data_IF_700540960415
#
_entry.id   IF_700540960415
#
_cell.length_a   1.000
_cell.length_b   1.000
_cell.length_c   1.000
_cell.angle_alpha   90.00
_cell.angle_beta   90.00
_cell.angle_gamma   90.00
#
_symmetry.space_group_name_H-M   'P 1'
#
loop_
_entity.id
_entity.type
_entity.pdbx_description
1 polymer ?
#
# COMPACT_ATOMS: atom_id res chain seq x y z
N UNK A 1 12.85 17.28 0.75
CA UNK A 1 13.17 16.88 1.93
C UNK A 1 13.07 15.42 2.32
N UNK A 2 13.64 14.36 3.04
CA UNK A 2 13.42 13.40 3.18
C UNK A 2 13.91 13.31 5.25
N UNK A 3 12.76 12.64 5.55
CA UNK A 3 12.56 12.49 7.03
C UNK A 3 12.55 11.33 7.45
N UNK A 4 13.11 11.00 8.77
CA UNK A 4 13.37 9.54 9.44
C UNK A 4 12.60 9.59 10.47
N UNK A 5 11.75 8.87 10.75
CA UNK A 5 10.27 8.78 12.03
C UNK A 5 10.88 7.08 13.20
N UNK A 6 10.38 7.59 13.98
CA UNK A 6 10.56 5.82 14.77
C UNK A 6 8.97 5.69 15.19
N UNK A 7 7.96 5.13 14.60
CA UNK A 7 6.86 4.85 15.02
C UNK A 7 7.28 4.26 16.47
N UNK A 8 5.87 4.51 17.43
CA UNK A 8 5.87 4.24 18.91
C UNK A 8 4.99 3.24 18.99
N UNK A 9 4.46 2.74 17.99
CA UNK A 9 3.84 1.52 18.05
C UNK A 9 3.40 0.97 16.73
N UNK A 10 2.87 -0.68 16.74
CA UNK A 10 3.11 -1.47 15.85
C UNK A 10 2.33 -0.73 14.76
N UNK A 11 0.66 -0.23 14.99
CA UNK A 11 -0.05 0.77 14.09
C UNK A 11 0.01 2.01 14.68
N UNK A 12 0.45 2.69 13.64
CA UNK A 12 0.25 4.49 14.09
C UNK A 12 0.03 5.71 12.58
N UNK A 13 -0.62 6.68 13.08
CA UNK A 13 -1.40 7.72 12.47
C UNK A 13 -0.16 8.72 12.68
N UNK A 14 1.17 8.74 11.96
CA UNK A 14 2.49 10.00 11.90
C UNK A 14 1.84 11.29 11.71
N UNK A 15 1.60 12.31 11.70
CA UNK A 15 1.78 13.22 10.96
C UNK A 15 3.17 13.86 10.90
N UNK A 16 3.40 13.55 9.56
CA UNK A 16 4.40 13.97 8.30
C UNK A 16 4.56 15.39 8.65
N UNK A 17 3.37 16.23 8.83
CA UNK A 17 3.74 17.87 8.42
C UNK A 17 4.31 18.46 10.06
N UNK A 18 3.90 17.42 10.73
CA UNK A 18 4.38 17.99 12.06
C UNK A 18 6.18 17.73 12.53
N UNK A 19 6.40 16.43 12.18
CA UNK A 19 7.46 15.97 12.03
C UNK A 19 8.62 17.01 11.09
N UNK A 20 7.85 17.67 9.96
CA UNK A 20 8.66 18.72 9.02
C UNK A 20 8.64 20.30 9.63
N UNK A 21 8.24 20.09 10.86
CA UNK A 21 7.67 21.71 10.67
C UNK A 21 9.09 22.56 11.04
N UNK A 22 10.27 22.40 11.21
CA UNK A 22 11.27 23.44 11.54
C UNK A 22 12.00 23.89 9.68
N UNK A 23 10.85 22.97 8.62
CA UNK A 23 11.24 23.44 7.56
C UNK A 23 9.90 23.69 7.32
N UNK A 24 8.60 24.31 7.71
CA UNK A 24 7.27 24.38 7.38
C UNK A 24 7.30 25.77 6.52
N UNK A 25 8.08 26.72 6.64
CA UNK A 25 7.46 27.62 6.29
C UNK A 25 8.62 28.10 4.73
N UNK A 26 9.06 26.91 4.15
CA UNK A 26 9.68 26.93 2.93
C UNK A 26 8.82 25.79 2.04
N UNK A 27 8.03 24.86 2.60
CA UNK A 27 7.10 24.22 1.57
C UNK A 27 6.03 24.90 1.87
N UNK A 28 5.49 25.26 2.89
CA UNK A 28 3.90 26.31 2.77
C UNK A 28 4.07 27.53 1.63
N UNK A 29 4.94 28.04 0.99
CA UNK A 29 5.13 28.35 -0.11
C UNK A 29 4.85 28.33 -1.55
N UNK A 30 4.80 26.91 -1.42
CA UNK A 30 4.14 25.96 -2.63
C UNK A 30 2.71 25.73 -2.77
N UNK A 31 2.15 25.69 -3.68
CA UNK A 31 0.76 25.40 -3.61
C UNK A 31 0.64 23.49 -3.63
N UNK A 32 1.27 22.76 -3.79
CA UNK A 32 1.40 21.55 -4.23
C UNK A 32 2.36 20.45 -3.41
N UNK A 33 2.25 19.46 -2.78
CA UNK A 33 3.58 18.75 -2.36
C UNK A 33 3.16 17.12 -2.86
N UNK A 34 4.06 16.53 -3.30
CA UNK A 34 4.37 15.22 -3.40
C UNK A 34 4.68 14.33 -2.07
N UNK A 35 4.26 13.40 -1.37
CA UNK A 35 4.72 12.62 -0.31
C UNK A 35 5.26 11.06 -0.44
N UNK A 36 6.18 10.85 -0.42
CA UNK A 36 6.96 9.70 -0.66
C UNK A 36 6.88 8.58 0.50
N UNK A 37 6.37 7.56 0.41
CA UNK A 37 7.19 6.21 1.49
C UNK A 37 8.26 5.98 0.71
N UNK A 38 9.20 5.46 1.14
CA UNK A 38 9.75 4.29 1.03
C UNK A 38 9.70 2.67 1.65
N UNK A 39 8.95 2.52 1.95
CA UNK A 39 8.11 0.94 2.50
C UNK A 39 7.19 0.59 2.37
N UNK A 40 7.06 -1.00 2.54
CA UNK A 40 6.02 -1.99 1.75
C UNK A 40 5.11 -1.89 2.84
N UNK A 41 4.73 -1.46 3.98
CA UNK A 41 3.76 -1.54 5.09
C UNK A 41 3.15 -0.01 5.70
N UNK A 42 4.22 0.76 5.51
CA UNK A 42 3.34 2.24 5.49
C UNK A 42 3.66 3.47 3.93
N UNK A 43 2.21 3.66 4.30
CA UNK A 43 2.22 5.06 3.27
C UNK A 43 0.93 5.99 3.33
N UNK A 44 0.93 6.37 2.39
CA UNK A 44 -0.42 7.50 2.70
C UNK A 44 -1.66 6.99 1.56
N UNK A 45 -2.53 7.73 2.39
CA UNK A 45 -4.03 8.05 1.45
C UNK A 45 -4.21 8.72 0.64
N UNK A 46 -5.21 8.47 -0.76
CA UNK A 46 -4.75 10.24 -1.44
C UNK A 46 -5.45 10.87 -0.60
N UNK A 47 -5.40 12.56 -0.90
CA UNK A 47 -5.90 13.27 -0.50
C UNK A 47 -7.61 13.64 -0.33
N UNK A 48 -8.30 12.94 -1.21
CA UNK A 48 -9.58 12.92 -1.29
C UNK A 48 -10.00 12.28 -0.80
N UNK A 49 -9.58 10.80 -0.34
CA UNK A 49 -10.29 10.04 0.52
C UNK A 49 -9.99 10.53 2.01
N UNK A 50 -8.32 10.79 2.08
CA UNK A 50 -8.39 10.90 4.05
C UNK A 50 -9.00 12.42 4.40
N UNK A 51 -9.11 13.31 3.28
CA UNK A 51 -10.59 14.26 3.65
C UNK A 51 -11.43 14.66 4.19
N UNK A 52 -12.06 12.75 2.62
CA UNK A 52 -13.47 12.72 3.11
C UNK A 52 -13.37 11.77 4.40
N UNK A 53 -12.68 11.03 4.82
CA UNK A 53 -12.87 10.37 6.16
C UNK A 53 -12.55 11.15 7.30
N UNK A 54 -11.69 12.19 7.23
CA UNK A 54 -11.35 13.20 8.48
C UNK A 54 -13.24 14.66 8.62
N UNK A 55 -13.47 14.45 7.44
CA UNK A 55 -14.87 14.97 7.28
C UNK A 55 -16.29 14.55 7.86
N UNK A 56 -16.12 13.01 7.33
CA UNK A 56 -17.11 12.14 7.41
C UNK A 56 -17.17 11.19 9.27
N UNK A 57 -16.33 12.40 9.94
CA UNK A 57 -16.42 11.74 11.39
C UNK A 57 -16.13 10.14 11.80
N UNK A 58 -15.91 9.79 10.70
CA UNK A 58 -15.06 8.26 10.21
C UNK A 58 -13.62 8.07 10.98
N UNK A 59 -12.64 9.10 10.54
CA UNK A 59 -11.50 9.52 10.38
C UNK A 59 -10.47 8.15 10.23
N UNK A 60 -9.44 8.57 10.15
CA UNK A 60 -8.35 7.77 9.43
C UNK A 60 -8.29 6.34 10.02
N UNK A 61 -8.23 5.99 11.01
CA UNK A 61 -7.41 5.03 11.92
C UNK A 61 -8.88 3.99 11.73
N UNK A 62 -9.88 4.33 12.08
CA UNK A 62 -11.11 3.29 12.02
C UNK A 62 -11.09 2.62 10.49
N UNK A 63 -11.15 3.69 9.50
CA UNK A 63 -10.68 3.02 8.48
C UNK A 63 -10.02 1.89 7.51
N UNK A 64 -8.56 1.87 8.22
CA UNK A 64 -7.99 1.50 8.43
C UNK A 64 -8.17 0.18 9.44
N UNK A 65 -8.20 0.07 10.74
CA UNK A 65 -8.51 -1.18 11.33
C UNK A 65 -9.31 -1.91 10.86
N UNK A 66 -10.52 -1.84 9.66
CA UNK A 66 -11.38 -2.64 9.29
C UNK A 66 -10.46 -3.48 8.32
N UNK A 67 -9.35 -2.95 7.80
CA UNK A 67 -8.56 -3.96 7.06
C UNK A 67 -7.31 -4.82 7.80
N UNK A 68 -7.30 -4.52 9.17
CA UNK A 68 -6.41 -5.08 10.19
C UNK A 68 -7.18 -6.20 10.45
N UNK A 69 -8.85 -6.02 10.83
CA UNK A 69 -9.26 -6.87 11.33
C UNK A 69 -9.65 -8.23 9.99
N UNK A 70 -9.82 -8.04 8.69
CA UNK A 70 -9.67 -8.75 7.66
C UNK A 70 -8.58 -9.21 7.50
N UNK A 71 -7.35 -9.03 8.50
CA UNK A 71 -5.87 -9.43 7.85
C UNK A 71 -5.17 -9.26 9.61
N UNK A 72 -5.95 -10.36 10.29
CA UNK A 72 -5.52 -10.13 11.51
C UNK A 72 -4.26 -10.69 11.92
N UNK A 73 -3.50 -10.24 12.83
CA UNK A 73 -1.88 -10.71 12.70
C UNK A 73 -1.51 -12.00 12.70
N UNK A 74 -0.91 -12.34 12.25
CA UNK A 74 -0.60 -14.27 12.79
C UNK A 74 -1.51 -14.89 12.60
N UNK A 75 -2.50 -14.86 11.71
CA UNK A 75 -3.38 -15.78 10.80
C UNK A 75 -2.78 -16.58 9.83
N UNK A 76 -1.64 -17.13 10.27
CA UNK A 76 -1.09 -18.53 8.95
C UNK A 76 -0.90 -17.93 8.03
N UNK A 77 -0.15 -16.04 8.19
CA UNK A 77 0.07 -16.06 6.55
C UNK A 77 1.71 -17.00 5.92
N UNK A 78 1.80 -17.02 4.53
CA UNK A 78 2.73 -18.08 4.15
C UNK A 78 3.90 -17.12 4.02
N UNK A 79 3.84 -15.41 3.66
CA UNK A 79 4.73 -14.66 3.69
C UNK A 79 5.91 -14.60 5.71
N UNK A 80 5.13 -15.10 6.60
CA UNK A 80 5.60 -15.00 7.99
C UNK A 80 6.45 -17.13 8.26
N UNK A 81 5.91 -17.44 7.62
CA UNK A 81 6.89 -19.11 6.84
C UNK A 81 8.34 -18.62 6.54
N UNK A 82 8.99 -18.06 7.38
CA UNK A 82 10.71 -17.42 7.01
C UNK A 82 11.68 -18.66 6.94
N UNK A 83 11.18 -19.63 7.11
CA UNK A 83 11.78 -20.82 6.61
C UNK A 83 11.61 -21.49 5.15
N UNK A 84 10.71 -20.50 4.62
CA UNK A 84 10.01 -20.96 3.06
C UNK A 84 11.24 -20.09 2.40
N UNK A 85 11.67 -18.98 2.81
CA UNK A 85 12.28 -17.48 2.43
C UNK A 85 13.33 -17.59 1.66
N UNK A 86 13.57 -18.41 0.92
CA UNK A 86 15.29 -18.86 0.16
C UNK A 86 16.08 -17.90 -0.02
N UNK A 87 15.45 -16.45 -0.53
CA UNK A 87 15.80 -15.30 -1.20
C UNK A 87 16.31 -14.53 0.66
N UNK A 88 16.11 -15.12 2.05
CA UNK A 88 16.81 -14.60 2.96
C UNK A 88 17.81 -15.78 3.83
N UNK A 89 18.96 -14.69 3.63
CA UNK A 89 19.76 -15.86 5.04
C UNK A 89 19.54 -16.28 6.19
N UNK A 90 20.17 -17.00 6.82
CA UNK A 90 19.80 -17.25 8.19
C UNK A 90 19.77 -16.13 9.33
N UNK A 91 20.54 -15.07 9.43
CA UNK A 91 20.82 -14.28 9.70
C UNK A 91 20.05 -12.94 9.34
N UNK A 92 19.17 -13.19 8.18
CA UNK A 92 18.12 -11.91 8.17
C UNK A 92 16.79 -12.91 8.88
N UNK A 93 16.46 -14.27 8.39
CA UNK A 93 15.30 -15.11 8.98
C UNK A 93 15.12 -14.65 10.64
N UNK A 94 16.15 -14.23 11.32
CA UNK A 94 16.26 -14.03 12.54
C UNK A 94 15.28 -12.87 13.08
N UNK A 95 16.09 -11.78 11.95
CA UNK A 95 15.37 -10.52 12.39
C UNK A 95 14.07 -9.84 11.30
N UNK A 96 13.64 -10.77 10.35
CA UNK A 96 12.68 -10.63 9.32
C UNK A 96 11.23 -10.28 10.11
N UNK A 97 10.41 -8.80 9.68
CA UNK A 97 9.34 -9.54 10.67
C UNK A 97 8.66 -10.03 9.94
N UNK A 98 7.27 -11.25 11.09
CA UNK A 98 6.32 -11.38 10.34
C UNK A 98 5.02 -10.62 10.50
N UNK A 99 4.98 -10.07 9.18
CA UNK A 99 4.06 -8.42 8.57
C UNK A 99 3.17 -9.13 7.56
N UNK A 100 3.14 -10.49 6.91
CA UNK A 100 2.21 -10.57 6.04
C UNK A 100 0.66 -9.63 6.00
N UNK A 101 0.00 -9.28 7.28
CA UNK A 101 -0.71 -8.89 7.77
C UNK A 101 -1.22 -7.69 6.76
N UNK A 102 0.36 -6.52 7.52
CA UNK A 102 0.65 -5.27 7.22
C UNK A 102 0.46 -5.21 5.30
N UNK A 103 1.43 -5.99 4.98
CA UNK A 103 1.41 -6.26 3.15
C UNK A 103 -0.13 -6.25 2.81
N UNK A 104 -0.95 -7.23 3.01
CA UNK A 104 -2.23 -6.93 2.77
C UNK A 104 -3.05 -5.91 3.20
N UNK A 105 -3.12 -5.89 4.26
CA UNK A 105 -4.16 -4.43 4.54
C UNK A 105 -3.22 -3.15 3.83
N UNK A 106 -2.07 -3.10 3.68
CA UNK A 106 -1.69 -1.68 2.56
C UNK A 106 -1.94 -1.81 1.77
N UNK A 107 -2.15 -3.10 0.73
CA UNK A 107 -2.84 -3.23 -0.34
C UNK A 107 -4.44 -3.18 -0.32
N UNK A 108 -5.36 -3.73 0.02
CA UNK A 108 -6.56 -3.31 0.50
C UNK A 108 -7.05 -2.62 1.07
N UNK A 109 -6.62 -1.56 1.79
CA UNK A 109 -7.17 0.15 2.31
C UNK A 109 -6.88 0.95 1.27
N UNK A 110 -5.81 0.68 -0.05
CA UNK A 110 -5.62 1.30 -1.65
C UNK A 110 -4.59 2.44 -0.55
N UNK A 111 -3.43 1.61 0.26
CA UNK A 111 -2.68 3.06 0.40
C UNK A 111 -1.59 3.01 -0.65
N UNK A 112 -0.92 4.00 -0.90
CA UNK A 112 0.43 4.52 -1.84
C UNK A 112 1.40 4.87 -1.29
N UNK A 113 2.65 4.13 -1.75
CA UNK A 113 4.14 4.73 -1.49
C UNK A 113 3.88 6.63 -1.57
N UNK A 114 3.36 6.68 -2.85
CA UNK A 114 3.81 8.34 -3.33
C UNK A 114 2.44 8.89 -4.08
N UNK A 115 1.97 10.34 -2.90
CA UNK A 115 0.69 11.38 -3.09
C UNK A 115 1.03 12.27 -3.58
N UNK A 116 0.39 12.84 -3.99
CA UNK A 116 0.15 14.15 -4.41
C UNK A 116 -1.03 15.21 -3.86
N UNK A 117 -0.40 16.17 -3.18
CA UNK A 117 -1.41 16.76 -2.31
C UNK A 117 -1.74 18.26 -2.43
N UNK A 118 -2.44 19.17 -2.52
CA UNK A 118 -2.75 20.75 -2.93
C UNK A 118 -2.06 20.86 -1.50
N UNK A 119 -0.76 21.80 -1.35
CA UNK A 119 -0.45 22.20 0.08
C UNK A 119 -1.37 22.44 1.11
N UNK A 120 -1.87 22.72 2.22
CA UNK A 120 -2.29 23.35 3.06
C UNK A 120 -1.76 23.32 4.05
N UNK A 121 -1.06 24.46 4.36
CA UNK A 121 0.04 24.32 6.22
C UNK A 121 -0.50 23.74 7.36
N UNK A 122 -2.41 24.42 7.72
CA UNK A 122 -2.57 24.16 8.36
C UNK A 122 -3.58 21.95 8.41
N UNK A 123 -3.72 21.54 7.58
CA UNK A 123 -4.08 20.21 7.46
C UNK A 123 -2.77 19.29 7.36
N UNK A 124 -3.09 18.26 8.13
CA UNK A 124 -2.35 17.03 8.89
C UNK A 124 -2.51 16.43 7.87
N UNK A 125 -1.02 15.76 7.32
CA UNK A 125 -0.80 14.75 6.48
C UNK A 125 -0.03 13.27 7.49
N UNK A 126 -1.01 12.31 7.14
CA UNK A 126 -0.62 11.03 7.72
C UNK A 126 0.09 10.25 7.05
N UNK A 127 1.12 10.23 7.44
CA UNK A 127 1.93 8.34 6.77
C UNK A 127 0.99 7.11 7.66
N UNK A 128 0.28 6.87 7.74
CA UNK A 128 0.30 5.40 7.85
C UNK A 128 0.64 4.01 7.94
N UNK A 129 1.23 3.35 8.89
CA UNK A 129 2.30 2.65 9.68
C UNK A 129 1.49 1.28 9.53
N UNK A 130 1.52 0.48 9.19
CA UNK A 130 0.92 -0.81 9.81
C UNK A 130 1.66 -1.73 10.67
N UNK A 131 2.86 -1.48 10.16
CA UNK A 131 4.08 -2.70 11.30
C UNK A 131 5.07 -2.08 11.41
N UNK A 132 5.03 -0.49 12.43
CA UNK A 132 5.95 0.29 12.72
C UNK A 132 6.66 -0.45 14.32
N UNK A 133 6.40 -1.32 14.50
CA UNK A 133 7.50 -1.91 15.85
C UNK A 133 7.39 -3.70 15.22
N UNK A 134 8.97 -4.42 15.77
CA UNK A 134 9.02 -5.53 15.25
C UNK A 134 9.34 -5.85 16.49
N UNK A 135 8.71 -7.11 17.40
CA UNK A 135 8.55 -7.30 18.38
C UNK A 135 8.90 -5.59 19.42
N UNK A 136 9.52 -5.81 20.24
CA UNK A 136 9.79 -4.58 21.24
C UNK A 136 10.61 -3.77 20.74
N UNK A 137 11.14 -3.18 19.35
CA UNK A 137 11.70 -2.42 18.73
C UNK A 137 10.91 -1.49 17.87
N UNK A 138 11.05 -0.52 17.80
CA UNK A 138 10.68 0.47 17.21
C UNK A 138 11.24 0.50 15.32
N UNK A 139 10.67 0.12 14.34
CA UNK A 139 11.02 0.49 12.97
C UNK A 139 11.49 1.70 12.74
N UNK A 140 12.48 1.75 11.67
CA UNK A 140 12.87 3.07 11.10
C UNK A 140 11.85 3.28 9.94
N UNK A 141 11.28 4.39 9.69
CA UNK A 141 10.59 5.04 8.55
C UNK A 141 11.16 6.38 7.99
N UNK A 142 11.58 5.60 6.85
CA UNK A 142 11.95 6.80 6.03
C UNK A 142 10.87 7.32 5.08
N UNK A 143 10.66 8.63 4.45
CA UNK A 143 9.47 9.34 3.99
C UNK A 143 10.51 10.51 3.24
N UNK A 144 9.77 10.73 2.31
CA UNK A 144 10.38 12.17 1.29
C UNK A 144 8.98 13.35 1.10
N UNK A 145 9.51 14.14 1.76
CA UNK A 145 8.29 15.67 1.33
C UNK A 145 8.78 16.50 -0.02
N UNK A 146 8.62 16.48 -1.32
CA UNK A 146 8.68 17.21 -2.66
C UNK A 146 7.91 18.41 -2.43
N UNK A 147 7.85 19.50 -2.14
CA UNK A 147 6.75 20.87 -2.85
C UNK A 147 7.93 21.64 -4.06
N UNK A 148 6.36 21.77 -4.62
CA UNK A 148 6.55 22.43 -6.12
C UNK A 148 5.71 23.57 -6.35
N UNK A 149 5.30 23.94 -7.13
CA UNK A 149 4.59 25.14 -7.82
C UNK A 149 4.03 24.51 -9.30
N UNK A 150 4.51 23.69 -10.00
CA UNK A 150 4.06 23.34 -11.35
C UNK A 150 4.16 22.05 -11.66
N UNK A 151 3.20 21.10 -12.41
CA UNK A 151 3.76 19.96 -12.25
C UNK A 151 3.52 20.10 -13.69
N UNK A 152 4.45 19.30 -14.85
CA UNK A 152 4.62 19.56 -16.48
C UNK A 152 4.57 18.24 -16.71
N UNK A 153 3.78 17.83 -17.81
CA UNK A 153 3.99 16.66 -18.25
C UNK A 153 5.28 16.66 -19.17
N UNK A 154 6.03 16.08 -19.66
CA UNK A 154 7.13 15.85 -20.64
C UNK A 154 7.20 15.02 -21.42
N UNK A 155 6.68 13.54 -21.41
CA UNK A 155 6.44 12.61 -21.89
C UNK A 155 5.10 11.84 -21.24
N UNK A 156 5.07 10.84 -22.56
CA UNK A 156 3.11 10.23 -22.43
C UNK A 156 3.78 9.10 -23.39
N UNK A 157 3.95 7.57 -23.14
CA UNK A 157 4.58 6.28 -23.74
C UNK A 157 3.55 5.14 -22.97
N UNK A 158 3.31 4.09 -24.23
CA UNK A 158 2.66 2.73 -23.37
C UNK A 158 3.55 1.62 -23.62
N UNK A 159 3.50 1.13 -22.57
CA UNK A 159 4.13 -0.25 -22.36
C UNK A 159 3.27 -1.34 -22.42
N UNK A 160 3.87 -2.68 -22.76
CA UNK A 160 3.41 -3.99 -22.57
C UNK A 160 3.94 -4.62 -21.85
N UNK A 161 3.11 -5.15 -20.68
CA UNK A 161 3.50 -6.30 -19.80
C UNK A 161 3.19 -7.34 -19.99
N UNK A 162 3.77 -8.07 -20.12
CA UNK A 162 3.66 -9.97 -20.05
C UNK A 162 2.89 -10.36 -18.69
N UNK A 163 2.01 -10.96 -19.38
CA UNK A 163 0.91 -12.11 -18.17
C UNK A 163 0.91 -13.33 -18.52
N UNK A 164 0.57 -13.93 -17.56
CA UNK A 164 0.56 -15.66 -17.58
C UNK A 164 -0.69 -15.30 -18.40
N UNK A 165 -1.07 -16.82 -18.60
CA UNK A 165 -2.43 -17.31 -19.20
C UNK A 165 -2.93 -17.56 -17.72
N UNK A 166 -3.30 -17.45 -16.41
CA UNK A 166 -3.46 -18.07 -15.58
C UNK A 166 -4.36 -16.37 -15.14
N UNK A 167 -5.70 -16.55 -14.68
CA UNK A 167 -6.42 -15.76 -14.46
C UNK A 167 -6.01 -14.50 -12.94
N UNK A 168 -5.74 -15.94 -12.01
CA UNK A 168 -5.15 -14.90 -11.11
C UNK A 168 -3.46 -14.91 -11.17
N UNK A 169 -2.93 -13.75 -11.27
CA UNK A 169 -1.55 -13.74 -11.67
C UNK A 169 -0.97 -12.47 -10.71
N UNK A 170 0.37 -12.07 -10.75
CA UNK A 170 1.18 -11.04 -10.09
C UNK A 170 2.67 -10.93 -10.86
N UNK A 171 2.84 -9.52 -11.18
CA UNK A 171 3.84 -9.47 -11.79
C UNK A 171 4.84 -8.50 -11.26
N UNK A 172 6.35 -8.82 -11.30
CA UNK A 172 7.12 -7.44 -11.11
C UNK A 172 7.26 -6.67 -11.77
N UNK A 173 7.04 -5.23 -11.70
CA UNK A 173 6.96 -4.28 -12.63
C UNK A 173 8.75 -4.35 -12.80
N UNK A 174 9.47 -4.12 -11.57
CA UNK A 174 10.90 -3.82 -11.40
C UNK A 174 11.92 -5.43 -11.78
N UNK A 175 11.11 -6.35 -12.77
CA UNK A 175 11.95 -7.88 -13.08
C UNK A 175 12.88 -7.14 -14.08
N UNK A 176 14.24 -7.45 -13.50
CA UNK A 176 15.35 -6.81 -14.49
C UNK A 176 14.84 -7.25 -16.22
N UNK A 177 13.81 -8.44 -16.29
CA UNK A 177 13.99 -9.15 -17.37
C UNK A 177 12.69 -8.10 -18.74
N UNK A 178 12.12 -7.70 -17.66
CA UNK A 178 11.09 -6.25 -18.22
C UNK A 178 11.97 -5.61 -18.73
N UNK A 179 12.97 -5.10 -18.69
CA UNK A 179 14.06 -3.70 -18.99
C UNK A 179 13.35 -2.42 -18.11
N UNK A 180 12.15 -2.49 -17.96
CA UNK A 180 11.08 -1.47 -17.70
C UNK A 180 12.11 -0.03 -16.75
N UNK A 181 12.73 -0.75 -15.97
CA UNK A 181 13.12 0.03 -15.06
C UNK A 181 14.14 0.76 -15.67
N UNK A 182 15.35 0.27 -16.59
CA UNK A 182 16.51 0.89 -17.53
C UNK A 182 16.19 1.93 -17.95
N UNK A 183 14.74 1.65 -19.01
CA UNK A 183 14.15 2.29 -19.72
C UNK A 183 13.32 3.82 -18.91
N UNK A 184 13.26 3.56 -17.94
CA UNK A 184 12.68 4.64 -17.06
C UNK A 184 13.19 5.73 -16.91
N UNK A 185 15.02 5.16 -16.72
CA UNK A 185 16.38 5.51 -16.34
C UNK A 185 16.34 6.46 -17.17
N UNK A 186 16.84 5.73 -18.65
CA UNK A 186 16.64 6.35 -19.70
C UNK A 186 16.04 7.88 -20.15
N UNK A 187 14.82 7.30 -19.87
CA UNK A 187 13.36 8.69 -20.42
C UNK A 187 14.30 9.38 -19.13
N UNK A 188 14.29 9.45 -18.05
CA UNK A 188 14.65 10.92 -17.12
C UNK A 188 15.73 11.17 -17.83
N UNK A 189 17.14 10.57 -18.01
CA UNK A 189 18.19 10.77 -18.41
C UNK A 189 17.82 11.99 -19.77
N UNK A 190 17.36 11.40 -20.83
CA UNK A 190 17.13 11.75 -22.02
C UNK A 190 16.27 13.37 -21.96
N UNK A 191 15.32 13.43 -20.49
CA UNK A 191 14.59 14.28 -20.64
C UNK A 191 14.85 15.43 -19.76
N UNK A 192 16.34 14.86 -19.03
CA UNK A 192 17.17 15.99 -18.04
C UNK A 192 16.47 16.19 -16.73
N UNK A 193 15.30 15.42 -16.08
CA UNK A 193 14.50 15.80 -15.46
C UNK A 193 15.28 15.46 -13.85
N UNK A 194 15.91 16.51 -13.13
CA UNK A 194 16.17 16.27 -11.77
C UNK A 194 14.89 16.44 -10.77
N UNK A 195 14.00 16.70 -10.57
CA UNK A 195 12.94 16.49 -9.82
C UNK A 195 11.47 16.50 -10.48
N UNK A 196 11.12 15.58 -10.26
CA UNK A 196 9.87 15.10 -11.29
C UNK A 196 9.27 13.46 -10.38
N UNK A 197 7.74 13.39 -11.02
CA UNK A 197 7.48 12.04 -11.01
C UNK A 197 7.28 11.29 -12.02
N UNK A 198 7.15 9.93 -12.13
CA UNK A 198 6.62 8.79 -12.74
C UNK A 198 5.49 8.48 -12.73
N UNK A 199 3.94 8.77 -13.16
CA UNK A 199 2.70 7.58 -13.21
C UNK A 199 2.87 6.74 -13.99
N UNK A 200 2.86 5.62 -13.42
CA UNK A 200 2.05 4.11 -14.13
C UNK A 200 0.88 3.86 -13.76
N UNK A 201 -0.19 4.20 -15.23
CA UNK A 201 -1.40 3.65 -15.49
C UNK A 201 -2.00 2.79 -15.95
N UNK A 202 -2.88 1.86 -15.39
CA UNK A 202 -3.78 0.89 -17.02
C UNK A 202 -4.19 1.93 -17.17
N UNK A 203 -3.64 1.28 -18.96
CA UNK A 203 -4.37 1.63 -20.02
C UNK A 203 -5.95 1.39 -19.91
N UNK A 204 -7.19 2.49 -20.41
CA UNK A 204 -8.87 2.43 -20.17
C UNK A 204 -8.88 1.60 -20.10
N UNK A 205 -8.81 0.38 -21.10
CA UNK A 205 -9.53 -0.99 -21.00
C UNK A 205 -9.05 -2.04 -20.79
N UNK A 206 -7.95 -1.62 -19.85
CA UNK A 206 -7.60 -2.93 -18.77
C UNK A 206 -8.02 -3.21 -17.72
N UNK A 207 -9.19 -3.48 -18.11
CA UNK A 207 -10.46 -3.98 -16.54
C UNK A 207 -9.70 -5.19 -16.12
N UNK A 208 -10.70 -5.38 -14.81
CA UNK A 208 -9.80 -6.83 -14.03
C UNK A 208 -8.35 -6.54 -13.57
N UNK A 209 -7.74 -6.05 -13.62
CA UNK A 209 -6.18 -5.61 -12.90
C UNK A 209 -6.12 -4.32 -12.31
N UNK A 210 -5.22 -4.18 -11.48
CA UNK A 210 -4.69 -3.44 -10.41
C UNK A 210 -3.47 -3.28 -10.37
N UNK A 211 -2.85 -2.44 -9.76
CA UNK A 211 -1.49 -1.71 -9.68
C UNK A 211 -1.27 -1.50 -8.29
N UNK A 212 -0.40 -1.56 -7.53
CA UNK A 212 0.33 -1.64 -6.33
C UNK A 212 1.71 -1.52 -6.02
N UNK A 213 1.95 -0.83 -5.07
CA UNK A 213 3.20 -0.51 -4.45
C UNK A 213 3.45 -1.12 -3.01
N UNK A 214 4.59 -2.36 -3.64
CA UNK A 214 4.77 -3.33 -1.94
C UNK A 214 5.73 -4.41 -2.78
N UNK A 215 6.33 -4.83 -1.67
CA UNK A 215 7.09 -6.32 -1.95
C UNK A 215 6.78 -7.39 -2.32
N UNK A 216 7.95 -7.68 -3.53
CA UNK A 216 7.78 -8.69 -4.76
C UNK A 216 8.10 -9.80 -4.00
N UNK A 217 7.74 -10.25 -3.07
CA UNK A 217 7.74 -12.18 -2.41
C UNK A 217 6.90 -13.02 -2.77
N UNK A 218 7.69 -13.94 -3.14
CA UNK A 218 6.97 -15.01 -3.80
C UNK A 218 6.02 -15.82 -2.70
N UNK A 219 5.95 -16.29 -1.69
CA UNK A 219 4.60 -16.38 -0.72
C UNK A 219 3.67 -15.21 -0.54
N UNK A 220 3.77 -14.32 -0.72
CA UNK A 220 3.12 -13.04 0.00
C UNK A 220 2.34 -12.44 -1.70
N UNK A 221 2.74 -12.68 -2.66
CA UNK A 221 2.14 -12.41 -3.67
C UNK A 221 1.54 -13.89 -4.37
N UNK A 222 2.36 -14.50 -4.25
CA UNK A 222 1.13 -15.99 -5.41
C UNK A 222 1.05 -16.63 -4.46
N UNK A 223 0.66 -16.91 -3.07
CA UNK A 223 0.18 -17.34 -2.01
C UNK A 223 -1.12 -16.34 -1.48
N UNK A 224 -0.41 -15.96 -0.39
CA UNK A 224 -1.32 -15.01 0.59
C UNK A 224 -2.14 -14.09 -0.57
N UNK A 225 -2.03 -12.89 -1.32
CA UNK A 225 -2.28 -12.32 -1.57
C UNK A 225 -3.78 -13.01 -2.60
N UNK A 226 -3.32 -14.15 -3.28
CA UNK A 226 -3.81 -14.81 -4.56
C UNK A 226 -4.94 -15.18 -3.73
N UNK A 227 -4.87 -16.09 -2.26
CA UNK A 227 -5.80 -16.35 -1.65
C UNK A 227 -6.82 -15.65 -0.83
N UNK A 228 -6.62 -14.38 -0.83
CA UNK A 228 -7.47 -13.31 -0.45
C UNK A 228 -8.13 -13.13 -1.63
N UNK A 229 -7.57 -12.70 -2.99
CA UNK A 229 -8.44 -12.60 -4.08
C UNK A 229 -9.36 -13.43 -4.31
N UNK A 230 -9.27 -15.00 -4.03
CA UNK A 230 -9.66 -16.22 -3.86
C UNK A 230 -10.94 -16.15 -2.84
N UNK A 231 -10.96 -15.50 -1.64
CA UNK A 231 -11.76 -15.64 -0.69
C UNK A 231 -11.10 -14.67 0.74
N UNK A 232 -12.08 -13.31 0.60
CA UNK A 232 -11.14 -12.37 1.18
C UNK A 232 -11.36 -12.71 2.85
N UNK A 233 -12.29 -13.41 3.21
CA UNK A 233 -12.41 -13.62 4.98
C UNK A 233 -11.13 -14.74 5.23
N UNK A 234 -10.49 -15.57 4.43
CA UNK A 234 -9.73 -16.55 4.77
C UNK A 234 -9.33 -16.75 6.41
N UNK A 235 -8.26 -15.25 6.14
CA UNK A 235 -7.45 -15.23 7.42
C UNK A 235 -8.15 -14.87 8.99
N UNK A 236 -9.67 -14.65 8.74
CA UNK A 236 -10.67 -14.27 10.08
C UNK A 236 -10.44 -15.80 10.33
N UNK A 237 -11.08 -16.41 9.13
CA UNK A 237 -11.22 -17.89 9.25
C UNK A 237 -10.53 -18.89 9.69
N UNK A 238 -8.97 -18.74 9.30
CA UNK A 238 -8.20 -19.29 10.47
C UNK A 238 -7.50 -18.92 11.48
N UNK A 239 -8.07 -17.92 12.12
CA UNK A 239 -7.59 -17.07 12.90
C UNK A 239 -8.73 -18.07 13.81
N UNK A 240 -9.68 -17.53 13.71
CA UNK A 240 -11.11 -18.49 14.57
C UNK A 240 -10.32 -20.09 14.86
N UNK A 241 -10.36 -20.58 13.90
CA UNK A 241 -10.17 -22.20 13.76
C UNK A 241 -9.43 -22.18 14.43
N UNK A 242 -7.93 -21.47 14.72
CA UNK A 242 -6.61 -21.64 15.26
C UNK A 242 -6.86 -21.48 16.69
N UNK A 243 -7.77 -20.21 17.03
CA UNK A 243 -7.89 -20.48 18.54
C UNK A 243 -8.93 -21.42 19.14
N UNK A 244 -9.87 -22.09 18.54
CA UNK A 244 -10.31 -22.78 18.64
C UNK A 244 -9.60 -24.29 18.68
N UNK A 245 -8.30 -24.47 18.58
CA UNK A 245 -7.22 -25.49 18.79
C UNK A 245 -7.03 -25.45 20.16
N UNK A 246 -7.14 -24.67 20.80
CA UNK A 246 -6.70 -23.82 22.25
C UNK A 246 -8.20 -24.39 23.20
N UNK A 247 -8.35 -25.44 23.80
CA UNK A 247 -9.81 -25.58 24.04
C UNK A 247 -10.09 -24.79 25.65
N UNK A 248 -9.12 -24.63 25.95
CA UNK A 248 -9.55 -23.49 27.62
C UNK A 248 -9.51 -21.99 27.52
N UNK A 249 -10.34 -21.52 26.49
CA UNK A 249 -10.41 -20.21 26.49
C UNK A 249 -11.95 -19.72 26.05
N UNK A 250 -12.87 -20.53 25.06
CA UNK A 250 -13.99 -19.84 24.12
C UNK A 250 -14.89 -20.58 23.82
N UNK A 251 -16.67 -20.97 24.41
CA UNK A 251 -17.65 -21.58 24.19
C UNK A 251 -18.06 -22.19 22.61
N UNK A 252 -18.44 -23.34 22.79
CA UNK A 252 -18.77 -24.37 21.21
C UNK A 252 -19.65 -23.33 20.33
N UNK A 253 -19.25 -23.28 19.15
CA UNK A 253 -20.27 -23.19 18.00
C UNK A 253 -19.24 -22.03 16.55
N UNK A 254 -18.59 -22.75 16.02
CA UNK A 254 -18.17 -21.63 14.99
C UNK A 254 -17.93 -21.90 13.47
N UNK A 255 -18.73 -22.74 12.62
CA UNK A 255 -18.60 -23.12 11.39
C UNK A 255 -19.55 -22.01 10.56
N UNK A 256 -20.49 -21.81 10.83
CA UNK A 256 -21.63 -20.62 10.02
C UNK A 256 -21.01 -19.14 10.70
N UNK A 257 -19.97 -18.85 10.90
CA UNK A 257 -19.86 -18.07 12.07
C UNK A 257 -19.34 -16.54 11.61
N UNK A 258 -18.55 -16.45 10.43
CA UNK A 258 -16.96 -15.85 10.17
C UNK A 258 -18.41 -14.44 9.35
N UNK A 259 -19.46 -14.24 9.21
CA UNK A 259 -20.06 -13.18 8.83
C UNK A 259 -20.27 -12.57 10.12
N UNK A 260 -20.76 -13.28 11.09
CA UNK A 260 -21.49 -13.02 12.22
C UNK A 260 -19.99 -11.88 13.30
N UNK A 261 -19.04 -12.84 13.53
CA UNK A 261 -18.64 -12.51 13.94
C UNK A 261 -17.23 -11.24 13.21
N UNK A 262 -17.37 -11.08 11.78
CA UNK A 262 -17.03 -9.86 11.18
C UNK A 262 -17.86 -8.56 11.65
N UNK A 263 -19.59 -8.90 11.71
CA UNK A 263 -20.04 -7.52 12.23
C UNK A 263 -19.86 -7.36 13.68
N UNK A 264 -19.38 -8.57 14.61
CA UNK A 264 -19.27 -8.21 16.16
C UNK A 264 -17.96 -7.60 15.87
N UNK A 265 -16.70 -8.34 15.42
CA UNK A 265 -15.16 -7.31 15.17
C UNK A 265 -15.99 -5.68 15.15
N UNK A 266 -16.59 -5.71 14.01
CA UNK A 266 -16.70 -4.37 13.00
C UNK A 266 -17.53 -3.55 14.34
N UNK A 267 -18.36 -4.25 14.92
CA UNK A 267 -19.24 -3.44 16.05
C UNK A 267 -18.62 -2.97 17.31
N UNK A 268 -17.42 -4.01 17.39
CA UNK A 268 -16.30 -3.47 18.23
C UNK A 268 -15.45 -2.69 17.88
N UNK A 269 -15.21 -2.10 16.58
CA UNK A 269 -14.56 -1.29 16.02
C UNK A 269 -15.18 0.10 16.46
N UNK A 270 -16.76 -0.04 16.07
CA UNK A 270 -17.64 1.23 15.93
C UNK A 270 -17.41 2.04 17.72
N UNK A 271 -17.41 0.79 18.59
CA UNK A 271 -17.81 1.31 20.06
C UNK A 271 -16.24 1.53 20.16
N UNK A 272 -15.20 1.20 20.01
CA UNK A 272 -13.38 1.56 20.72
C UNK A 272 -13.09 3.13 20.02
N UNK A 273 -14.31 3.48 18.93
CA UNK A 273 -14.10 4.58 17.73
C UNK A 273 -14.73 5.46 17.86
N UNK A 274 -16.04 5.24 18.81
CA UNK A 274 -17.85 6.02 19.13
C UNK A 274 -18.11 6.50 17.95
N UNK A 275 -18.09 5.67 16.74
CA UNK A 275 -18.62 5.98 15.70
C UNK A 275 -20.09 5.59 15.34
N UNK A 276 -20.56 6.66 14.77
CA UNK A 276 -22.22 6.32 13.88
C UNK A 276 -22.89 5.09 13.47
N UNK A 277 -23.04 4.16 13.76
CA UNK A 277 -23.10 3.04 13.64
C UNK A 277 -23.88 2.86 11.94
N UNK A 278 -24.63 3.90 11.47
CA UNK A 278 -25.38 3.85 10.06
C UNK A 278 -24.06 4.06 8.85
N UNK A 279 -22.60 4.87 9.41
CA UNK A 279 -21.82 5.17 8.31
C UNK A 279 -20.94 3.82 7.84
N UNK A 280 -20.44 3.12 9.04
CA UNK A 280 -19.66 1.80 9.13
C UNK A 280 -20.85 0.82 8.14
N UNK A 281 -22.06 0.65 9.03
CA UNK A 281 -22.71 -0.36 7.90
C UNK A 281 -22.13 -0.17 6.53
N UNK A 282 -22.28 1.08 6.17
CA UNK A 282 -22.41 1.07 4.42
C UNK A 282 -21.16 0.89 4.02
N UNK A 283 -19.99 1.06 4.92
CA UNK A 283 -18.57 0.52 4.38
C UNK A 283 -17.98 -1.01 4.67
N UNK A 284 -19.28 -2.04 5.63
CA UNK A 284 -19.14 -3.10 5.76
C UNK A 284 -20.45 -3.74 4.98
N UNK A 285 -21.33 -2.88 4.34
CA UNK A 285 -22.13 -3.48 3.18
C UNK A 285 -21.00 -3.40 1.61
N UNK A 286 -20.59 -2.44 1.48
CA UNK A 286 -19.35 -2.16 0.18
C UNK A 286 -18.66 -3.72 0.50
N UNK A 287 -17.96 -3.74 1.61
CA UNK A 287 -17.09 -5.09 2.00
C UNK A 287 -17.82 -6.59 1.70
N UNK A 288 -18.90 -6.63 1.90
CA UNK A 288 -19.79 -7.75 1.81
C UNK A 288 -20.37 -7.74 0.59
N UNK A 289 -20.87 -6.56 -0.05
CA UNK A 289 -21.67 -7.14 -1.35
C UNK A 289 -21.27 -6.85 -2.72
N UNK A 290 -19.62 -6.35 -2.35
CA UNK A 290 -18.85 -6.51 -3.72
C UNK A 290 -17.91 -7.63 -3.59
N UNK A 291 -17.61 -8.47 -4.67
CA UNK A 291 -16.95 -9.36 -5.24
C UNK A 291 -15.58 -9.16 -4.78
N UNK A 292 -14.68 -10.49 -4.18
CA UNK A 292 -13.38 -10.27 -3.69
C UNK A 292 -12.25 -9.42 -4.67
N UNK A 293 -12.96 -9.26 -6.43
CA UNK A 293 -12.21 -9.62 -7.09
C UNK A 293 -12.68 -7.59 -7.32
N UNK A 294 -13.30 -6.71 -6.80
CA UNK A 294 -13.00 -5.44 -6.27
C UNK A 294 -13.16 -4.99 -5.13
N UNK A 295 -12.72 -6.36 -3.79
CA UNK A 295 -12.43 -5.82 -2.83
C UNK A 295 -11.14 -5.44 -1.85
N UNK A 296 -10.39 -5.43 -2.47
CA UNK A 296 -9.21 -4.68 -2.51
C UNK A 296 -9.61 -3.33 -3.29
N UNK A 297 -9.10 -2.65 -2.78
CA UNK A 297 -9.05 -0.98 -2.88
C UNK A 297 -7.84 -1.10 -4.34
N UNK A 298 -7.72 -1.96 -4.87
CA UNK A 298 -6.30 -1.94 -5.55
C UNK A 298 -6.64 -0.57 -6.66
N UNK A 299 -5.50 0.27 -6.93
CA UNK A 299 -5.54 1.62 -7.46
C UNK A 299 -5.30 0.75 -9.18
N UNK A 300 -5.65 2.11 -9.95
CA UNK A 300 -5.46 1.40 -11.18
C UNK A 300 -4.03 2.16 -11.88
N UNK A 301 -3.27 3.33 -11.16
CA UNK A 301 -2.01 3.48 -11.01
C UNK A 301 -1.21 3.48 -9.74
N UNK A 302 -0.14 3.57 -10.05
CA UNK A 302 0.89 4.16 -8.81
C UNK A 302 1.65 5.35 -9.31
N UNK A 303 2.34 5.74 -8.56
CA UNK A 303 3.56 6.90 -9.19
C UNK A 303 5.34 6.72 -8.39
N UNK A 304 5.77 6.72 -8.92
CA UNK A 304 7.44 7.25 -8.61
C UNK A 304 7.59 8.56 -8.34
N UNK A 305 8.48 8.87 -7.29
CA UNK A 305 9.55 9.80 -7.25
C UNK A 305 10.35 9.85 -8.10
N UNK A 306 10.65 10.88 -8.66
CA UNK A 306 11.95 11.22 -9.24
C UNK A 306 12.77 12.40 -8.47
N UNK A 307 13.66 12.08 -8.12
CA UNK A 307 15.26 12.90 -7.43
C UNK A 307 16.52 12.47 -7.68
N UNK A 308 17.07 13.80 -7.58
CA UNK A 308 18.36 13.78 -7.47
C UNK A 308 18.97 13.91 -6.38
N UNK A 309 18.63 13.02 -5.22
CA UNK A 309 19.16 12.87 -3.70
C UNK A 309 20.45 12.20 -3.72
N UNK A 310 20.30 11.39 -4.53
CA UNK A 310 21.34 10.62 -4.72
C UNK A 310 22.60 11.28 -5.40
N UNK A 311 22.48 11.82 -6.24
CA UNK A 311 23.51 12.12 -7.18
C UNK A 311 22.96 13.66 -7.87
N UNK A 312 23.54 14.64 -7.31
CA UNK A 312 22.83 15.91 -7.23
C UNK A 312 22.76 15.82 -8.62
N UNK A 313 21.66 17.08 -9.28
CA UNK A 313 21.40 16.78 -10.84
C UNK A 313 21.21 16.13 -11.71
N UNK A 314 21.36 14.95 -11.23
CA UNK A 314 20.89 13.28 -11.84
C UNK A 314 19.66 12.87 -11.03
N UNK A 315 18.31 12.91 -11.69
CA UNK A 315 17.26 12.63 -11.61
C UNK A 315 17.14 11.14 -11.39
N UNK A 316 16.88 10.88 -10.67
CA UNK A 316 16.68 8.93 -10.63
C UNK A 316 15.09 8.36 -9.71
N UNK A 317 15.02 7.27 -10.07
CA UNK A 317 13.30 6.44 -9.87
C UNK A 317 14.13 6.22 -7.99
N UNK A 318 13.28 7.55 -7.26
CA UNK A 318 13.66 6.88 -5.40
C UNK A 318 12.79 5.54 -4.83
N UNK A 319 13.03 4.84 -4.96
CA UNK A 319 12.56 3.50 -4.52
C UNK A 319 12.83 3.55 -2.80
N UNK A 320 12.05 2.66 -2.23
CA UNK A 320 12.60 2.05 -0.62
C UNK A 320 13.40 0.59 -1.46
N UNK A 321 14.24 0.09 -0.52
CA UNK A 321 15.04 -1.52 -0.91
C UNK A 321 14.09 -2.87 -1.59
N UNK A 322 13.19 -2.79 -0.67
CA UNK A 322 11.72 -3.76 -0.95
C UNK A 322 10.54 -3.32 -2.06
N UNK A 323 10.37 -2.08 -2.57
CA UNK A 323 9.45 -1.55 -3.16
C UNK A 323 9.53 -1.88 -4.40
N UNK A 324 8.41 -2.48 -5.04
CA UNK A 324 8.44 -2.90 -6.34
C UNK A 324 6.83 -2.52 -6.75
N UNK A 325 6.89 -1.76 -7.96
CA UNK A 325 4.94 -1.85 -9.16
C UNK A 325 4.98 -3.27 -8.89
N UNK A 326 3.53 -3.64 -8.50
CA UNK A 326 3.08 -5.11 -8.92
C UNK A 326 1.95 -4.60 -9.41
N UNK A 327 1.95 -5.49 -10.61
CA UNK A 327 0.74 -5.92 -11.91
C UNK A 327 -0.34 -7.08 -11.18
N UNK A 328 -1.28 -6.60 -10.67
CA UNK A 328 -2.34 -8.03 -10.05
C UNK A 328 -3.34 -7.82 -11.27
N UNK A 329 -3.50 -9.15 -11.47
CA UNK A 329 -4.20 -9.21 -12.54
C UNK A 329 -5.43 -10.43 -11.58
N UNK A 330 -6.85 -10.39 -12.44
CA UNK A 330 -7.76 -11.29 -11.45
C UNK A 330 -8.83 -11.76 -12.61
N UNK A 331 -8.55 -11.27 -13.95
CA UNK A 331 -8.56 -11.73 -15.16
C UNK A 331 -7.88 -12.45 -16.04
N UNK A 332 -7.95 -13.66 -16.73
CA UNK A 332 -6.81 -13.40 -17.87
C UNK A 332 -7.07 -11.91 -19.29
N UNK A 333 -5.39 -11.18 -19.52
CA UNK A 333 -5.67 -10.40 -20.67
C UNK A 333 -5.98 -10.95 -21.16
N UNK A 334 -6.52 -10.32 -22.70
CA UNK A 334 -6.74 -10.88 -24.24
C UNK A 334 -5.12 -10.67 -24.76
N UNK A 335 -4.78 -11.56 -25.16
CA UNK A 335 -3.66 -11.72 -25.97
C UNK A 335 -2.25 -12.02 -24.89
N UNK A 336 -2.81 -12.23 -23.67
CA UNK A 336 -1.01 -12.06 -22.64
C UNK A 336 -0.71 -11.34 -22.07
N UNK A 337 -0.98 -10.06 -22.93
CA UNK A 337 -0.51 -8.89 -22.31
C UNK A 337 -1.49 -7.60 -21.66
N UNK A 338 -0.66 -7.41 -20.68
CA UNK A 338 -1.47 -5.85 -20.45
C UNK A 338 -0.80 -4.83 -20.27
N UNK A 339 -1.67 -3.16 -20.83
CA UNK A 339 -1.12 -2.10 -20.97
C UNK A 339 -0.90 -1.17 -20.22
N UNK A 340 0.12 -0.70 -19.90
CA UNK A 340 0.43 0.86 -19.03
C UNK A 340 0.68 1.99 -19.61
N UNK A 341 -0.14 2.83 -19.39
CA UNK A 341 0.48 3.95 -19.97
C UNK A 341 0.89 4.60 -18.68
N UNK A 342 2.54 5.19 -19.39
CA UNK A 342 3.74 6.02 -18.53
C UNK A 342 3.65 7.47 -18.93
N UNK A 343 3.30 7.93 -17.66
CA UNK A 343 3.49 9.53 -17.57
C UNK A 343 5.06 9.91 -16.91
N UNK A 344 5.63 10.66 -17.37
CA UNK A 344 6.98 11.09 -16.96
C UNK A 344 6.81 12.84 -16.77
N UNK A 345 6.16 13.23 -15.36
CA UNK A 345 6.88 14.82 -15.41
C UNK A 345 7.41 15.54 -14.48
N UNK A 346 7.58 16.63 -14.92
CA UNK A 346 8.76 17.34 -14.45
C UNK A 346 8.37 18.36 -13.47
N UNK A 347 8.90 18.69 -12.16
CA UNK A 347 7.98 19.50 -10.88
C UNK A 347 9.00 20.81 -10.70
N UNK A 348 8.28 21.61 -11.15
CA UNK A 348 8.89 23.10 -10.79
C UNK A 348 8.66 23.84 -10.18
#
# INVERSE_FOLDING_TARGET
MSLEIQPGARFELIDVRKHAAAQSEVFDRYPRALYCSFHTTAGYLEQSLATRLTRATLGIAPYVSLFQTLFPAGAGYRHDDLHLREELSDDQRTIEPRNGDAHLAFIAAGLRNCVKYVNRPRQPVYLVDLDGMNRDRPRRRRTSILAFNVEKIVARERLRVAVSAHPLDSVNIKDPRLGLYAWLDELITHHGISKGRIQLTLAAGEHQAGLTMNEYETLLMRHDLIEVLRNPFRFISEKGRNLLADPWTIPNKTIDYAKYDLVRLFNECCDAFHINESLMERVLARLIAVPARRFLQMKRSVSLLVSDQKVPGRGMIADGTYQSPILVQWRKAAGGQRLIDVTLTRLE
#
